data_IF_167926337382
#
_entry.id   IF_167926337382
#
_cell.length_a   1.000
_cell.length_b   1.000
_cell.length_c   1.000
_cell.angle_alpha   90.00
_cell.angle_beta   90.00
_cell.angle_gamma   90.00
#
_symmetry.space_group_name_H-M   'P 1'
#
loop_
_entity.id
_entity.type
_entity.pdbx_description
1 polymer ?
#
# COMPACT_ATOMS: atom_id res chain seq x y z
N UNK A 1 -15.02 -5.23 23.05
CA UNK A 1 -15.02 -4.35 21.90
C UNK A 1 -14.27 -5.32 20.83
N UNK A 2 -14.77 -5.56 19.85
CA UNK A 2 -14.23 -6.25 18.88
C UNK A 2 -13.68 -5.18 17.95
N UNK A 3 -12.12 -4.97 17.84
CA UNK A 3 -11.49 -4.34 17.42
C UNK A 3 -11.36 -5.22 15.78
N UNK A 4 -13.19 -5.26 15.02
CA UNK A 4 -12.50 -5.94 13.58
C UNK A 4 -10.97 -5.16 12.99
N UNK A 5 -10.44 -5.99 12.61
CA UNK A 5 -9.12 -5.89 12.16
C UNK A 5 -9.62 -5.89 10.29
N UNK A 6 -9.06 -4.53 9.88
CA UNK A 6 -9.43 -4.48 8.77
C UNK A 6 -8.99 -5.98 7.63
N UNK A 7 -10.47 -6.52 7.18
CA UNK A 7 -9.88 -7.40 6.06
C UNK A 7 -9.43 -7.14 4.76
N UNK A 8 -8.98 -6.14 4.79
CA UNK A 8 -8.76 -5.26 3.63
C UNK A 8 -7.21 -5.54 2.27
N UNK A 9 -8.03 -6.47 1.52
CA UNK A 9 -6.80 -6.15 0.67
C UNK A 9 -6.06 -5.12 -0.25
N UNK A 10 -6.17 -4.18 0.85
CA UNK A 10 -5.69 -2.42 -0.23
C UNK A 10 -4.97 -2.07 1.43
N UNK A 11 -4.20 -1.30 1.62
CA UNK A 11 -3.50 -0.26 2.37
C UNK A 11 -3.71 1.06 1.92
N UNK A 12 -3.86 1.66 0.66
CA UNK A 12 -4.32 3.01 -0.06
C UNK A 12 -5.50 3.14 -0.76
N UNK A 13 -6.61 4.01 -0.90
CA UNK A 13 -7.54 4.54 -1.55
C UNK A 13 -7.45 5.72 -2.35
N UNK A 14 -8.29 5.94 -3.34
CA UNK A 14 -8.29 7.01 -3.99
C UNK A 14 -10.13 7.66 -3.78
N UNK A 15 -9.84 8.39 -3.59
CA UNK A 15 -11.55 8.97 -3.19
C UNK A 15 -11.62 10.42 -3.62
N UNK A 16 -12.97 11.11 -3.86
CA UNK A 16 -13.58 12.50 -4.12
C UNK A 16 -14.22 12.35 -3.21
N UNK A 17 -15.01 13.21 -2.65
CA UNK A 17 -16.04 13.93 -1.77
C UNK A 17 -16.18 15.37 -1.65
N UNK A 18 -17.91 15.70 -1.58
CA UNK A 18 -18.58 16.45 -1.35
C UNK A 18 -18.92 16.77 -0.10
N UNK A 19 -18.41 18.09 0.73
CA UNK A 19 -18.91 18.39 1.78
C UNK A 19 -19.90 19.48 1.73
N UNK A 20 -21.69 19.42 2.67
CA UNK A 20 -22.38 20.24 2.84
C UNK A 20 -22.59 20.32 4.37
N UNK A 21 -23.20 21.09 4.42
CA UNK A 21 -23.68 21.58 5.85
C UNK A 21 -24.71 20.53 6.51
N UNK A 22 -25.75 20.13 5.61
CA UNK A 22 -27.09 19.39 5.90
C UNK A 22 -27.11 18.17 5.20
N UNK A 23 -27.55 16.80 6.41
CA UNK A 23 -28.44 15.78 5.57
C UNK A 23 -28.67 16.34 4.35
N UNK A 24 -29.95 16.87 4.37
CA UNK A 24 -30.74 17.40 3.17
C UNK A 24 -30.23 17.32 1.90
N UNK A 25 -28.73 18.33 2.03
CA UNK A 25 -28.16 18.68 1.20
C UNK A 25 -27.38 17.68 0.46
N UNK A 26 -26.72 16.44 1.01
CA UNK A 26 -26.35 15.19 0.82
C UNK A 26 -27.13 13.90 -0.08
N UNK A 27 -28.35 14.02 0.62
CA UNK A 27 -29.21 13.35 -0.17
C UNK A 27 -29.56 13.68 -1.29
N UNK A 28 -30.21 15.01 -2.08
CA UNK A 28 -30.23 15.85 -3.14
C UNK A 28 -29.03 15.17 -3.74
N UNK A 29 -27.58 15.73 -3.32
CA UNK A 29 -26.78 15.30 -4.09
C UNK A 29 -25.96 13.94 -4.50
N UNK A 30 -26.61 12.74 -3.54
CA UNK A 30 -26.89 11.31 -3.99
C UNK A 30 -27.44 11.42 -5.19
N UNK A 31 -28.86 11.62 -5.18
CA UNK A 31 -29.95 11.93 -5.87
C UNK A 31 -29.01 12.33 -7.83
N UNK A 32 -28.54 13.34 -7.09
CA UNK A 32 -28.27 13.91 -8.59
C UNK A 32 -27.16 13.22 -8.98
N UNK A 33 -26.23 12.40 -8.50
CA UNK A 33 -24.95 12.03 -8.69
C UNK A 33 -25.73 10.29 -9.65
N UNK A 34 -26.41 10.04 -8.82
CA UNK A 34 -27.18 8.38 -9.63
C UNK A 34 -28.28 8.86 -10.75
N UNK A 35 -28.42 10.20 -11.03
CA UNK A 35 -29.14 10.52 -11.77
C UNK A 35 -28.17 11.11 -13.10
N UNK A 36 -26.57 10.85 -13.02
CA UNK A 36 -25.89 10.83 -14.20
C UNK A 36 -25.19 12.07 -13.75
N UNK A 37 -25.37 12.95 -13.00
CA UNK A 37 -24.92 14.36 -12.86
C UNK A 37 -23.13 14.38 -12.45
N UNK A 38 -22.77 15.08 -13.28
CA UNK A 38 -20.88 15.20 -13.16
C UNK A 38 -20.67 15.31 -11.52
N UNK A 39 -19.73 14.78 -10.91
CA UNK A 39 -19.26 15.02 -9.45
C UNK A 39 -18.58 16.60 -9.32
N UNK A 40 -17.89 16.45 -10.53
CA UNK A 40 -16.84 18.12 -10.13
C UNK A 40 -17.38 18.92 -10.27
N UNK A 41 -18.40 19.22 -11.02
CA UNK A 41 -19.62 20.30 -11.16
C UNK A 41 -20.30 20.29 -9.71
N UNK A 42 -20.67 19.64 -9.42
CA UNK A 42 -21.60 19.53 -8.19
C UNK A 42 -20.49 19.45 -7.09
N UNK A 43 -19.01 19.53 -6.85
CA UNK A 43 -18.09 19.51 -5.88
C UNK A 43 -17.95 20.83 -6.05
N UNK A 44 -17.59 21.36 -7.09
CA UNK A 44 -17.14 23.12 -7.23
C UNK A 44 -18.44 23.72 -6.85
N UNK A 45 -19.99 23.57 -7.04
CA UNK A 45 -20.78 24.33 -6.82
C UNK A 45 -21.52 24.73 -5.37
N UNK A 46 -21.67 23.26 -4.09
CA UNK A 46 -21.93 23.41 -3.57
C UNK A 46 -20.69 22.91 -2.33
N UNK A 47 -19.44 22.39 -2.98
CA UNK A 47 -18.80 22.10 -1.33
C UNK A 47 -18.18 22.74 -0.75
N UNK A 48 -18.05 22.60 0.97
CA UNK A 48 -17.34 23.59 1.76
C UNK A 48 -15.80 23.46 1.83
N UNK A 49 -15.49 21.89 1.22
CA UNK A 49 -14.11 21.50 1.61
C UNK A 49 -13.39 22.49 0.09
N UNK A 50 -12.11 22.92 0.48
CA UNK A 50 -10.97 23.16 -0.44
C UNK A 50 -10.75 22.60 -1.54
N UNK A 51 -10.80 20.87 -1.85
CA UNK A 51 -10.81 19.88 -2.72
C UNK A 51 -11.65 20.75 -3.83
N UNK A 52 -12.87 21.28 -3.77
CA UNK A 52 -13.76 21.82 -4.46
C UNK A 52 -13.16 22.25 -5.62
N UNK A 53 -12.21 22.80 -5.75
CA UNK A 53 -11.32 23.60 -7.16
C UNK A 53 -10.87 22.57 -7.73
N UNK A 54 -10.80 21.00 -7.10
CA UNK A 54 -9.90 19.93 -8.34
C UNK A 54 -11.43 19.08 -8.51
N UNK A 55 -12.65 19.55 -8.01
CA UNK A 55 -13.69 18.78 -8.44
C UNK A 55 -13.94 17.74 -7.29
N UNK A 56 -13.44 18.10 -5.84
CA UNK A 56 -13.26 17.34 -4.82
C UNK A 56 -12.94 15.98 -4.84
N UNK A 57 -11.58 16.26 -5.57
CA UNK A 57 -10.45 15.15 -5.60
C UNK A 57 -9.45 15.46 -4.47
N UNK A 58 -9.24 14.16 -3.93
CA UNK A 58 -8.39 13.63 -2.69
C UNK A 58 -6.92 13.22 -3.11
N UNK A 59 -6.85 12.60 -4.11
CA UNK A 59 -5.70 11.31 -4.70
C UNK A 59 -5.90 10.48 -3.35
N UNK A 60 -5.02 9.62 -3.70
CA UNK A 60 -4.66 8.60 -2.72
C UNK A 60 -4.32 8.79 -1.41
N UNK A 61 -4.67 8.35 -0.52
CA UNK A 61 -4.43 8.26 0.82
C UNK A 61 -4.12 6.95 1.78
N UNK A 62 -3.62 6.83 2.89
CA UNK A 62 -3.23 5.78 3.79
C UNK A 62 -4.03 6.19 4.88
N UNK A 63 -4.62 4.81 5.71
CA UNK A 63 -5.16 5.35 7.11
C UNK A 63 -4.11 5.95 7.86
N UNK A 64 -4.83 6.59 8.94
CA UNK A 64 -4.53 7.92 9.35
C UNK A 64 -4.03 9.25 8.82
N UNK A 65 -4.58 9.32 7.39
CA UNK A 65 -4.24 10.91 6.88
C UNK A 65 -5.59 11.81 7.32
N UNK A 66 -6.71 10.93 7.11
CA UNK A 66 -7.95 11.48 6.91
C UNK A 66 -8.85 11.21 8.61
N UNK A 67 -9.87 12.20 8.73
CA UNK A 67 -10.68 11.66 10.32
C UNK A 67 -11.15 10.16 10.37
N UNK A 68 -10.80 9.31 11.37
CA UNK A 68 -11.59 8.50 11.53
C UNK A 68 -12.75 7.74 10.54
N UNK A 69 -13.98 8.44 10.77
CA UNK A 69 -14.89 7.94 10.07
C UNK A 69 -14.91 8.31 8.96
N UNK A 70 -14.29 8.97 8.10
CA UNK A 70 -14.03 9.05 6.90
C UNK A 70 -13.31 8.26 5.82
N UNK A 71 -12.03 7.73 6.65
CA UNK A 71 -11.04 6.69 6.44
C UNK A 71 -11.67 5.50 6.18
N UNK A 72 -12.55 5.07 7.16
CA UNK A 72 -13.37 3.91 7.24
C UNK A 72 -14.28 3.41 6.65
N UNK A 73 -15.41 4.57 6.03
CA UNK A 73 -15.63 4.74 4.77
C UNK A 73 -15.23 4.35 3.63
N UNK A 74 -14.21 4.95 3.46
CA UNK A 74 -13.25 4.91 2.22
C UNK A 74 -12.68 3.68 1.59
N UNK A 75 -12.17 3.20 3.06
CA UNK A 75 -11.42 1.49 2.88
C UNK A 75 -12.59 0.18 3.21
N UNK A 76 -13.88 0.65 3.57
CA UNK A 76 -14.63 -0.30 3.64
C UNK A 76 -15.80 -0.43 2.37
N UNK A 77 -15.57 0.93 1.56
CA UNK A 77 -16.22 1.15 0.35
C UNK A 77 -15.52 0.33 -0.80
N UNK A 78 -16.72 0.00 -1.78
CA UNK A 78 -15.92 -0.52 -2.98
C UNK A 78 -15.74 0.56 -4.01
N UNK A 79 -14.86 -0.23 -4.86
CA UNK A 79 -14.58 0.99 -6.19
C UNK A 79 -16.17 1.72 -6.93
N UNK A 80 -16.21 2.39 -7.11
CA UNK A 80 -17.60 3.61 -7.86
C UNK A 80 -18.64 3.39 -6.86
N UNK A 81 -18.58 3.08 -5.59
CA UNK A 81 -19.81 3.02 -4.90
C UNK A 81 -19.57 4.59 -4.18
N UNK A 82 -20.92 5.32 -4.08
CA UNK A 82 -21.32 6.77 -3.24
C UNK A 82 -21.65 6.02 -1.64
N UNK A 83 -20.67 6.74 -1.04
CA UNK A 83 -21.02 6.31 0.17
C UNK A 83 -21.61 8.32 0.97
N UNK A 84 -22.78 8.53 2.15
CA UNK A 84 -22.68 9.03 2.52
C UNK A 84 -22.66 9.28 4.28
N UNK A 85 -21.76 10.02 4.95
CA UNK A 85 -21.75 10.04 6.50
C UNK A 85 -21.41 10.93 7.35
N UNK A 86 -21.17 11.59 8.28
CA UNK A 86 -21.33 12.36 9.05
C UNK A 86 -20.18 12.31 10.15
N UNK A 87 -19.55 13.46 9.55
CA UNK A 87 -18.34 13.93 10.42
C UNK A 87 -18.12 15.41 11.33
N UNK A 88 -17.62 15.84 12.20
CA UNK A 88 -17.29 16.86 12.98
C UNK A 88 -17.54 18.30 12.04
N UNK A 89 -16.82 17.90 10.76
CA UNK A 89 -17.20 18.92 9.62
C UNK A 89 -18.36 19.18 8.71
N UNK A 90 -19.25 18.69 8.85
CA UNK A 90 -20.74 18.46 8.71
C UNK A 90 -21.20 16.70 7.69
N UNK A 91 -21.67 17.03 6.53
CA UNK A 91 -22.21 15.58 5.65
C UNK A 91 -21.01 15.43 4.65
N UNK A 92 -20.35 14.22 4.44
CA UNK A 92 -20.25 13.86 3.20
C UNK A 92 -20.01 12.97 1.99
N UNK A 93 -20.46 13.27 0.76
CA UNK A 93 -20.92 12.70 0.07
C UNK A 93 -19.39 12.36 -0.87
N UNK A 94 -18.92 11.02 -0.80
CA UNK A 94 -17.71 10.22 -0.63
C UNK A 94 -17.95 9.10 -2.42
N UNK A 95 -16.92 9.32 -2.91
CA UNK A 95 -16.90 8.44 -3.93
C UNK A 95 -15.40 7.50 -4.10
N UNK A 96 -15.49 6.34 -3.87
CA UNK A 96 -14.35 5.57 -3.99
C UNK A 96 -14.07 5.26 -5.46
N UNK A 97 -12.57 5.72 -5.85
CA UNK A 97 -12.67 5.63 -6.80
C UNK A 97 -11.38 4.86 -7.28
N UNK A 98 -10.90 3.97 -6.10
CA UNK A 98 -10.23 3.06 -6.06
C UNK A 98 -9.33 2.66 -5.07
N UNK A 99 -8.43 1.49 -4.91
CA UNK A 99 -8.42 0.86 -3.80
C UNK A 99 -6.66 0.04 -4.20
N UNK A 100 -5.54 -0.14 -3.57
CA UNK A 100 -4.67 -0.72 -3.83
C UNK A 100 -4.09 -1.00 -3.05
N UNK A 101 -3.05 -1.58 -3.21
CA UNK A 101 -1.39 -1.95 -1.84
C UNK A 101 -0.39 -1.21 -2.56
N UNK A 102 0.22 -0.30 -1.78
CA UNK A 102 1.93 0.21 -1.80
C UNK A 102 2.24 -0.25 -1.12
N UNK A 103 3.63 -0.55 -1.71
CA UNK A 103 4.14 -1.56 -1.11
C UNK A 103 5.19 -0.36 -0.36
N UNK A 104 5.80 -0.38 1.06
CA UNK A 104 6.23 0.16 1.79
C UNK A 104 7.79 0.02 1.93
N UNK A 105 8.36 0.83 2.82
CA UNK A 105 10.15 0.59 2.54
C UNK A 105 10.73 0.69 4.25
N UNK A 106 12.08 0.11 4.06
CA UNK A 106 12.42 0.01 5.44
C UNK A 106 14.53 0.60 4.81
N UNK A 107 15.32 0.98 5.90
CA UNK A 107 16.17 1.63 5.61
C UNK A 107 17.02 0.16 6.29
N UNK A 108 18.40 0.34 5.55
CA UNK A 108 19.29 -0.78 6.14
C UNK A 108 19.57 -0.78 7.66
N UNK A 109 19.82 0.50 8.43
CA UNK A 109 19.84 0.30 9.82
C UNK A 109 18.82 0.24 10.78
N UNK A 110 17.69 0.05 10.33
CA UNK A 110 15.68 0.17 10.51
C UNK A 110 15.86 -1.73 10.44
N UNK A 111 16.25 -2.26 9.10
CA UNK A 111 16.14 -3.93 8.61
C UNK A 111 17.36 -4.30 9.80
N UNK A 112 18.90 -3.65 10.30
CA UNK A 112 19.65 -4.48 11.17
C UNK A 112 18.96 -4.64 12.28
N UNK A 113 18.29 -3.57 12.84
CA UNK A 113 17.62 -3.59 14.52
C UNK A 113 16.42 -5.20 14.11
N UNK A 114 16.40 -5.75 13.69
CA UNK A 114 15.32 -6.58 13.63
C UNK A 114 16.36 -8.19 12.87
N UNK A 115 16.97 -8.00 11.93
CA UNK A 115 17.85 -9.13 11.35
C UNK A 115 19.36 -8.72 11.80
N UNK A 116 19.79 -10.40 12.54
CA UNK A 116 19.17 -11.80 12.09
C UNK A 116 18.48 -11.90 13.15
N UNK A 117 18.19 -10.99 14.24
CA UNK A 117 17.96 -11.57 15.48
C UNK A 117 16.14 -12.52 15.62
N UNK A 118 15.35 -10.99 14.75
CA UNK A 118 14.07 -10.73 15.57
C UNK A 118 12.98 -11.42 14.05
N UNK A 119 13.74 -12.37 13.16
CA UNK A 119 13.45 -12.53 11.83
C UNK A 119 12.12 -13.76 11.72
N UNK A 120 11.91 -14.35 12.99
CA UNK A 120 10.48 -15.17 13.06
C UNK A 120 8.99 -14.89 12.31
N UNK A 121 9.06 -13.26 12.35
CA UNK A 121 7.53 -13.23 12.13
C UNK A 121 7.63 -12.66 10.50
N UNK A 122 8.94 -12.60 9.94
CA UNK A 122 8.97 -11.83 8.81
C UNK A 122 10.06 -12.69 7.32
N UNK A 123 9.29 -12.58 6.52
CA UNK A 123 9.73 -13.34 5.47
C UNK A 123 11.08 -12.47 4.33
N UNK A 124 12.04 -13.11 4.19
CA UNK A 124 13.03 -12.50 3.71
C UNK A 124 13.32 -12.97 2.37
N UNK A 125 13.27 -12.00 1.09
CA UNK A 125 13.64 -12.12 0.35
C UNK A 125 14.45 -11.40 -0.85
N UNK A 126 15.28 -12.54 -1.58
CA UNK A 126 16.21 -11.84 -1.89
C UNK A 126 16.30 -11.94 -3.82
N UNK A 127 15.98 -10.86 -4.02
CA UNK A 127 15.67 -11.20 -5.94
C UNK A 127 17.07 -11.42 -6.74
N UNK A 128 18.31 -10.97 -6.37
CA UNK A 128 19.06 -10.77 -7.15
C UNK A 128 19.86 -12.21 -7.66
N UNK A 129 20.55 -12.03 -9.15
CA UNK A 129 21.15 -13.64 -9.17
C UNK A 129 22.18 -14.42 -8.54
N UNK A 130 22.24 -15.75 -8.94
CA UNK A 130 22.72 -16.67 -8.64
C UNK A 130 24.02 -15.96 -7.65
N UNK A 131 24.93 -15.33 -9.37
CA UNK A 131 26.01 -14.87 -8.93
C UNK A 131 26.41 -14.15 -8.30
N UNK A 132 25.53 -13.26 -8.19
CA UNK A 132 25.46 -12.00 -6.91
C UNK A 132 25.50 -12.42 -5.69
N UNK A 133 24.82 -13.98 -5.55
CA UNK A 133 24.89 -14.21 -3.77
C UNK A 133 26.28 -15.04 -3.45
N UNK A 134 27.18 -15.22 -4.69
CA UNK A 134 28.17 -15.65 -4.80
C UNK A 134 29.67 -14.74 -4.17
N UNK A 135 29.47 -13.52 -3.93
CA UNK A 135 30.03 -12.04 -3.78
C UNK A 135 29.25 -11.76 -2.84
N UNK A 136 27.76 -12.02 -2.41
CA UNK A 136 27.48 -11.15 -1.24
C UNK A 136 26.23 -11.81 -0.99
N UNK A 137 26.20 -12.12 0.28
CA UNK A 137 25.09 -12.79 0.95
C UNK A 137 24.61 -12.67 2.52
N UNK A 138 23.54 -12.19 2.53
CA UNK A 138 22.56 -12.54 4.01
C UNK A 138 22.22 -14.09 4.20
N UNK A 139 22.19 -14.36 5.42
CA UNK A 139 21.32 -15.36 5.84
C UNK A 139 19.79 -15.68 5.51
N UNK A 140 19.44 -16.65 5.92
CA UNK A 140 17.94 -16.71 5.91
C UNK A 140 16.69 -16.07 4.88
N UNK A 141 17.28 -15.33 3.75
CA UNK A 141 16.73 -15.40 2.71
C UNK A 141 15.88 -16.33 1.70
N UNK A 142 14.89 -16.31 1.24
CA UNK A 142 14.58 -17.11 -0.11
C UNK A 142 14.96 -16.39 -1.21
N UNK A 143 15.83 -17.23 -1.94
CA UNK A 143 16.42 -16.89 -3.13
C UNK A 143 15.53 -17.02 -4.23
N UNK A 144 14.55 -15.72 -4.51
CA UNK A 144 14.05 -15.74 -5.90
C UNK A 144 14.16 -14.74 -6.91
N UNK A 145 15.56 -14.99 -7.85
CA UNK A 145 16.31 -14.49 -8.87
C UNK A 145 15.36 -13.92 -10.03
N UNK A 146 15.23 -12.64 -10.38
CA UNK A 146 14.15 -12.25 -11.64
C UNK A 146 14.47 -12.74 -12.79
N UNK A 147 15.66 -13.41 -13.03
CA UNK A 147 15.83 -14.16 -13.99
C UNK A 147 15.53 -15.47 -14.10
N UNK A 148 14.76 -16.05 -13.45
CA UNK A 148 14.17 -17.67 -13.19
C UNK A 148 12.40 -17.15 -12.44
N UNK A 149 11.76 -16.10 -12.98
CA UNK A 149 10.81 -15.89 -12.75
C UNK A 149 9.87 -16.96 -12.64
N UNK A 150 9.99 -17.80 -14.18
CA UNK A 150 8.56 -18.61 -14.45
C UNK A 150 9.24 -19.74 -13.77
N UNK A 151 9.88 -19.97 -13.23
CA UNK A 151 10.19 -21.25 -11.92
C UNK A 151 9.67 -21.12 -10.30
N UNK A 152 9.51 -19.76 -9.95
CA UNK A 152 8.87 -19.55 -8.84
C UNK A 152 8.03 -18.90 -8.44
N UNK A 153 7.45 -18.23 -9.45
CA UNK A 153 5.92 -16.94 -9.75
C UNK A 153 4.83 -18.36 -8.97
N UNK A 154 4.35 -19.02 -9.94
CA UNK A 154 3.44 -20.04 -9.68
C UNK A 154 3.12 -20.27 -8.36
N UNK A 155 3.94 -20.69 -7.53
CA UNK A 155 4.06 -20.83 -6.18
C UNK A 155 4.31 -20.05 -4.99
N UNK A 156 4.80 -18.39 -5.42
CA UNK A 156 4.66 -17.37 -4.53
C UNK A 156 2.97 -16.89 -4.71
N UNK A 157 2.53 -17.13 -5.71
CA UNK A 157 1.01 -16.93 -6.50
C UNK A 157 0.32 -17.59 -5.50
N UNK A 158 0.09 -19.13 -5.39
CA UNK A 158 -0.57 -20.01 -4.83
C UNK A 158 -0.40 -19.87 -3.35
N UNK A 159 0.88 -19.00 -2.71
CA UNK A 159 0.94 -19.21 -1.41
C UNK A 159 1.38 -20.48 -0.67
N UNK A 160 2.36 -21.32 -1.57
CA UNK A 160 3.14 -22.41 -1.54
C UNK A 160 4.39 -21.81 -0.73
N UNK A 161 5.38 -20.85 -1.34
CA UNK A 161 6.37 -20.62 -1.28
C UNK A 161 6.28 -19.44 -0.41
N UNK A 162 5.71 -18.28 0.02
CA UNK A 162 5.45 -17.35 0.71
C UNK A 162 3.64 -17.09 0.96
N UNK A 163 3.88 -16.99 2.33
CA UNK A 163 2.74 -16.71 2.95
C UNK A 163 2.27 -15.20 3.00
N UNK A 164 1.08 -14.92 2.36
CA UNK A 164 0.41 -13.26 1.85
C UNK A 164 0.24 -12.60 3.47
N UNK A 165 0.28 -13.57 4.35
CA UNK A 165 -0.03 -12.19 5.32
C UNK A 165 0.82 -11.78 6.14
N UNK A 166 1.98 -12.97 5.85
CA UNK A 166 2.88 -12.27 7.04
C UNK A 166 4.15 -11.05 6.05
N UNK A 167 4.73 -10.48 6.71
CA UNK A 167 5.51 -9.34 6.27
C UNK A 167 6.62 -9.75 5.59
N UNK A 168 6.93 -8.89 4.25
CA UNK A 168 7.71 -9.87 3.42
C UNK A 168 8.94 -8.68 3.25
N UNK A 169 10.14 -8.70 3.11
CA UNK A 169 10.80 -7.50 3.20
C UNK A 169 11.51 -8.23 1.90
N UNK A 170 11.92 -7.03 0.98
CA UNK A 170 12.48 -7.84 -0.33
C UNK A 170 13.83 -7.17 -0.35
N UNK A 171 14.84 -7.66 -0.90
CA UNK A 171 16.13 -6.99 -0.95
C UNK A 171 16.73 -7.59 -2.57
N UNK A 172 17.46 -6.60 -2.93
CA UNK A 172 18.34 -6.79 -4.44
C UNK A 172 19.78 -5.77 -4.01
N UNK A 173 20.12 -5.90 -5.14
CA UNK A 173 21.50 -5.30 -4.97
C UNK A 173 21.43 -3.64 -4.77
N UNK A 174 21.09 -2.65 -5.03
CA UNK A 174 20.51 -0.88 -5.02
C UNK A 174 19.20 -1.17 -4.06
N UNK A 175 18.18 -1.56 -3.87
CA UNK A 175 16.90 -0.96 -4.10
C UNK A 175 15.64 -1.25 -5.32
N UNK A 176 16.27 -1.09 -6.34
CA UNK A 176 15.52 -0.99 -7.82
C UNK A 176 14.67 -2.18 -7.68
N UNK A 177 15.16 -3.23 -8.56
CA UNK A 177 14.69 -4.53 -8.91
C UNK A 177 13.50 -5.00 -7.62
N UNK A 178 14.06 -4.37 -6.06
CA UNK A 178 13.43 -5.27 -5.02
C UNK A 178 11.94 -4.41 -4.97
N UNK A 179 12.05 -2.81 -5.16
CA UNK A 179 10.77 -2.26 -5.53
C UNK A 179 9.88 -2.88 -6.68
N UNK A 180 10.56 -3.15 -7.62
CA UNK A 180 9.35 -3.50 -8.82
C UNK A 180 8.96 -4.91 -8.30
N UNK A 181 9.93 -6.22 -7.75
CA UNK A 181 9.43 -7.31 -6.53
C UNK A 181 8.22 -6.70 -5.57
N UNK A 182 8.55 -5.90 -4.94
CA UNK A 182 7.33 -5.68 -3.81
C UNK A 182 6.06 -5.30 -4.77
N UNK A 183 6.43 -4.25 -5.61
CA UNK A 183 5.10 -3.86 -6.68
C UNK A 183 4.52 -5.29 -7.10
N UNK A 184 4.97 -6.30 -8.02
CA UNK A 184 4.31 -7.69 -8.24
C UNK A 184 3.65 -8.06 -7.14
N UNK A 185 4.31 -8.45 -6.03
CA UNK A 185 4.10 -9.27 -5.13
C UNK A 185 2.49 -8.47 -4.45
N UNK A 186 2.71 -6.73 -4.25
CA UNK A 186 1.54 -6.27 -3.94
C UNK A 186 0.26 -7.12 -4.84
N UNK A 187 0.58 -6.69 -5.89
CA UNK A 187 -0.41 -7.56 -7.40
C UNK A 187 -1.01 -8.77 -6.92
N UNK A 188 0.05 -9.54 -6.07
CA UNK A 188 -0.51 -11.06 -6.03
C UNK A 188 -0.97 -10.95 -4.60
N UNK A 189 -1.59 -9.68 -4.20
CA UNK A 189 -2.23 -9.84 -2.67
C UNK A 189 -1.62 -9.29 -1.42
N UNK A 190 -0.16 -9.57 -1.68
CA UNK A 190 0.17 -9.83 -0.61
C UNK A 190 0.67 -8.17 0.26
N UNK A 191 0.17 -7.59 1.49
CA UNK A 191 -0.29 -6.38 2.29
C UNK A 191 0.69 -6.16 2.94
N UNK A 192 1.89 -6.34 3.07
CA UNK A 192 2.33 -6.55 3.96
C UNK A 192 4.05 -6.33 3.34
N UNK A 193 4.74 -5.52 2.22
CA UNK A 193 5.62 -5.86 1.22
C UNK A 193 6.28 -4.42 1.74
N UNK A 194 7.96 -4.82 2.13
CA UNK A 194 8.88 -3.63 2.44
C UNK A 194 9.63 -3.64 1.49
N UNK A 195 10.13 -2.73 0.57
CA UNK A 195 11.79 -2.80 -0.20
C UNK A 195 12.45 -2.20 1.03
N UNK A 196 13.75 -3.03 0.84
CA UNK A 196 14.43 -2.47 1.64
C UNK A 196 15.73 -1.50 1.08
N UNK A 197 15.50 -0.21 1.33
CA UNK A 197 15.98 0.92 0.58
C UNK A 197 17.98 1.00 0.35
N UNK A 198 18.61 0.76 -0.54
CA UNK A 198 20.34 0.70 -1.06
C UNK A 198 20.27 -0.71 -1.13
N UNK A 199 19.42 -1.78 -0.79
CA UNK A 199 19.58 -3.16 -0.97
C UNK A 199 21.15 -3.49 -0.33
N UNK A 200 21.79 -4.81 -0.60
CA UNK A 200 22.76 -5.11 -0.24
C UNK A 200 23.77 -4.74 -0.16
N UNK A 201 24.17 -3.50 -1.01
CA UNK A 201 25.32 -2.48 -0.89
C UNK A 201 25.27 -1.80 -0.03
N UNK A 202 24.22 -1.23 0.31
CA UNK A 202 24.05 -0.02 1.35
C UNK A 202 24.04 -0.66 2.61
N UNK A 203 23.58 -2.36 2.46
CA UNK A 203 23.69 -2.78 4.16
C UNK A 203 24.95 -3.13 4.54
N UNK A 204 25.59 -3.41 3.37
CA UNK A 204 27.10 -3.82 3.54
C UNK A 204 28.00 -2.51 4.17
N UNK A 205 28.21 -1.36 3.05
CA UNK A 205 28.42 -0.03 3.29
C UNK A 205 28.07 0.23 5.30
N UNK A 206 27.07 0.75 5.35
CA UNK A 206 26.49 1.22 6.76
C UNK A 206 26.24 0.27 7.72
N UNK A 207 26.05 -1.14 7.56
CA UNK A 207 25.89 -2.18 8.70
C UNK A 207 26.39 -2.83 8.75
N UNK A 208 27.02 -3.56 8.47
CA UNK A 208 28.22 -5.09 8.31
C UNK A 208 28.91 -5.12 7.40
N UNK A 209 30.81 -4.40 7.01
CA UNK A 209 31.24 -4.01 5.91
C UNK A 209 32.21 -5.42 5.95
N UNK A 210 31.91 -6.63 7.00
CA UNK A 210 32.36 -8.16 6.22
C UNK A 210 31.80 -8.19 5.44
N UNK A 211 30.49 -8.00 5.08
CA UNK A 211 29.61 -8.86 3.54
C UNK A 211 30.48 -7.95 2.29
N UNK A 212 30.69 -8.93 1.61
CA UNK A 212 31.42 -8.49 0.06
C UNK A 212 30.25 -7.31 -0.83
N UNK A 213 31.19 -6.61 -1.56
CA UNK A 213 30.55 -5.40 -2.31
C UNK A 213 31.03 -5.56 -3.74
N UNK A 214 30.20 -5.10 -4.49
CA UNK A 214 30.38 -5.89 -6.10
C UNK A 214 29.86 -4.63 -7.17
#
# INVERSE_FOLDING_TARGET
MSTLEPTGSHNIVRARHILVETEGMADTLLEQLKNGQHFAELAKAVSRCPSKERGGELGWFRRGTMVASFEDACFQGKPDQLIKIQTEYGWHVIQVQGQAIEPGSITVEDFAKIYPHQISHVQLVDVREQNELELARLDHFFHLPLGEYEKWAEQVESGELLDKEKETIVMCHHGIRSAQMCSYLAQQGFLKVRNLIGGIDAYAHQVDPSIGVY
#
